data_IF_674617954958
#
_entry.id   IF_674617954958
#
_cell.length_a   1.000
_cell.length_b   1.000
_cell.length_c   1.000
_cell.angle_alpha   90.00
_cell.angle_beta   90.00
_cell.angle_gamma   90.00
#
_symmetry.space_group_name_H-M   'P 1'
#
loop_
_entity.id
_entity.type
_entity.pdbx_description
1 polymer ?
#
# COMPACT_ATOMS: atom_id res chain seq x y z
N UNK A 1 -7.61 -11.99 -13.91
CA UNK A 1 -6.60 -12.47 -12.88
C UNK A 1 -5.90 -11.70 -12.54
N UNK A 2 -5.26 -10.62 -13.20
CA UNK A 2 -4.59 -9.86 -12.69
C UNK A 2 -4.29 -8.82 -11.65
N UNK A 3 -5.46 -8.57 -11.05
CA UNK A 3 -5.86 -7.14 -10.38
C UNK A 3 -5.80 -7.66 -8.49
N UNK A 4 -6.42 -8.94 -8.60
CA UNK A 4 -6.23 -9.48 -7.27
C UNK A 4 -4.75 -9.85 -6.53
N UNK A 5 -3.77 -10.34 -7.68
CA UNK A 5 -2.47 -10.22 -7.10
C UNK A 5 -1.42 -9.38 -7.12
N UNK A 6 -2.20 -8.52 -7.79
CA UNK A 6 -1.40 -6.88 -7.13
C UNK A 6 -1.89 -6.14 -6.15
N UNK A 7 -2.87 -6.29 -5.61
CA UNK A 7 -3.07 -5.99 -3.90
C UNK A 7 -2.15 -6.81 -3.46
N UNK A 8 -2.17 -8.37 -3.22
CA UNK A 8 -1.36 -9.30 -2.43
C UNK A 8 -0.29 -8.97 -2.25
N UNK A 9 0.90 -8.64 -3.63
CA UNK A 9 2.02 -8.06 -3.50
C UNK A 9 2.24 -6.36 -3.19
N UNK A 10 1.30 -6.00 -3.40
CA UNK A 10 1.35 -4.28 -2.20
C UNK A 10 1.42 -4.88 -1.06
N UNK A 11 0.57 -5.57 -0.64
CA UNK A 11 0.24 -5.82 1.19
C UNK A 11 1.45 -6.37 1.39
N UNK A 12 1.62 -7.38 0.73
CA UNK A 12 3.25 -8.27 1.15
C UNK A 12 4.14 -7.09 1.40
N UNK A 13 4.46 -6.08 0.49
CA UNK A 13 5.75 -5.27 0.29
C UNK A 13 5.48 -4.02 1.11
N UNK A 14 4.11 -3.81 2.29
CA UNK A 14 3.90 -3.21 2.61
C UNK A 14 3.86 -3.35 4.41
N UNK A 15 4.18 -5.00 4.27
CA UNK A 15 4.36 -5.54 5.48
C UNK A 15 5.83 -6.07 5.78
N UNK A 16 6.48 -6.25 4.85
CA UNK A 16 7.69 -6.43 4.61
C UNK A 16 8.83 -5.61 4.85
N UNK A 17 8.18 -4.44 4.22
CA UNK A 17 9.04 -3.31 4.31
C UNK A 17 9.03 -2.51 5.78
N UNK A 18 8.48 -2.94 6.60
CA UNK A 18 8.63 -2.69 7.98
C UNK A 18 7.74 -1.33 8.61
N UNK A 19 6.99 -1.41 9.24
CA UNK A 19 6.13 -0.25 10.45
C UNK A 19 6.55 0.92 9.89
N UNK A 20 7.87 0.68 10.48
CA UNK A 20 8.54 2.23 11.05
C UNK A 20 8.91 2.85 9.53
N UNK A 21 8.68 2.31 8.50
CA UNK A 21 8.98 3.34 7.53
C UNK A 21 7.63 4.12 7.28
N UNK A 22 6.46 3.59 7.12
CA UNK A 22 4.93 4.29 7.28
C UNK A 22 5.15 4.99 8.44
N UNK A 23 5.77 5.17 9.84
CA UNK A 23 5.49 5.61 11.25
C UNK A 23 6.51 6.63 11.20
N UNK A 24 7.50 6.61 10.77
CA UNK A 24 8.96 7.80 10.84
C UNK A 24 8.71 8.60 9.17
N UNK A 25 9.00 7.80 8.38
CA UNK A 25 9.29 7.89 6.91
C UNK A 25 7.97 8.51 6.23
N UNK A 26 7.06 9.49 6.83
CA UNK A 26 6.26 10.40 6.42
C UNK A 26 6.67 10.51 4.91
N UNK A 27 7.48 10.62 4.34
CA UNK A 27 7.74 10.61 2.74
C UNK A 27 7.47 8.99 1.79
N UNK A 28 8.25 8.26 2.58
CA UNK A 28 7.79 6.73 2.01
C UNK A 28 6.44 6.42 2.11
N UNK A 29 6.26 6.92 3.06
CA UNK A 29 4.34 6.43 3.24
C UNK A 29 3.14 7.31 2.21
N UNK A 30 4.03 8.32 1.88
CA UNK A 30 2.78 9.31 0.88
C UNK A 30 3.16 8.83 -0.36
N UNK A 31 4.88 8.26 -0.66
CA UNK A 31 4.81 7.75 -2.10
C UNK A 31 4.26 6.20 -2.07
N UNK A 32 4.60 5.56 -0.97
CA UNK A 32 3.73 4.25 -1.14
C UNK A 32 2.17 4.51 -1.51
N UNK A 33 1.36 5.12 -0.66
CA UNK A 33 -0.28 5.75 -0.95
C UNK A 33 -0.33 6.10 -2.52
N UNK A 34 0.79 7.02 -2.81
CA UNK A 34 0.11 7.77 -4.43
C UNK A 34 0.53 6.41 -5.53
N UNK A 35 1.84 5.58 -5.21
CA UNK A 35 2.09 4.96 -6.01
C UNK A 35 0.62 3.49 -5.99
N UNK A 36 0.34 2.86 -5.34
CA UNK A 36 -0.33 2.55 -4.91
C UNK A 36 -1.74 2.48 -5.73
N UNK A 37 -2.12 3.96 -5.25
CA UNK A 37 -3.80 4.25 -5.76
C UNK A 37 -2.79 4.60 -7.52
N UNK A 38 -1.61 4.61 -8.22
CA UNK A 38 -1.96 4.61 -9.41
C UNK A 38 -1.61 3.18 -10.04
N UNK A 39 -1.23 2.34 -9.39
CA UNK A 39 -1.02 0.67 -9.72
C UNK A 39 -3.03 0.06 -9.69
N UNK A 40 -3.42 1.12 -9.02
CA UNK A 40 -4.83 0.20 -9.08
C UNK A 40 -6.03 1.26 -9.65
N UNK A 41 -5.83 2.12 -10.29
CA UNK A 41 -6.21 2.87 -11.20
C UNK A 41 -7.22 4.00 -9.96
N UNK A 42 -7.07 3.92 -8.84
CA UNK A 42 -7.64 4.84 -7.88
C UNK A 42 -7.14 6.31 -7.73
N UNK A 43 -7.99 7.19 -7.49
CA UNK A 43 -7.78 8.41 -6.76
C UNK A 43 -7.50 8.35 -5.60
N UNK A 44 -7.90 7.69 -4.73
CA UNK A 44 -7.51 7.94 -3.14
C UNK A 44 -7.51 6.15 -2.66
N UNK A 45 -6.46 5.81 -1.74
CA UNK A 45 -6.70 4.41 -1.17
C UNK A 45 -6.38 4.39 0.10
N UNK A 46 -6.84 3.87 0.89
CA UNK A 46 -6.64 3.59 2.65
C UNK A 46 -5.59 1.85 2.50
N UNK A 47 -4.39 2.09 3.04
CA UNK A 47 -3.72 0.94 3.25
C UNK A 47 -3.72 1.05 4.74
N UNK A 48 -4.41 -0.70 5.02
CA UNK A 48 -4.03 -1.29 6.41
C UNK A 48 -3.45 -1.88 6.45
N UNK A 49 -1.89 -2.06 7.23
CA UNK A 49 -0.95 -3.03 6.99
C UNK A 49 -1.36 -4.61 8.08
N UNK A 50 -1.70 -3.84 8.88
CA UNK A 50 -2.16 -4.77 10.06
C UNK A 50 -3.00 -5.59 10.02
N UNK A 51 -4.59 -4.86 9.44
CA UNK A 51 -5.82 -5.72 8.67
C UNK A 51 -5.04 -6.43 7.53
N UNK A 52 -3.96 -6.25 6.72
CA UNK A 52 -3.75 -7.05 5.18
C UNK A 52 -4.70 -6.32 4.30
N UNK A 53 -4.96 -4.82 4.36
CA UNK A 53 -6.37 -4.72 3.57
C UNK A 53 -5.80 -3.19 2.77
N UNK A 54 -7.03 -3.12 1.89
CA UNK A 54 -6.71 -1.92 0.92
C UNK A 54 -8.24 -1.33 0.44
N UNK A 55 -8.41 -0.49 1.20
CA UNK A 55 -9.58 0.18 1.06
C UNK A 55 -9.44 1.40 0.04
N UNK A 56 -10.99 1.57 -0.77
CA UNK A 56 -10.95 2.82 -2.39
C UNK A 56 -12.32 2.87 -2.31
#
# INVERSE_FOLDING_TARGET
MGKVLIIDKILNVARYGGEQRFIDGKDWATRFARYTALALGRDTVRIDVAAFNIGY
#
